data_IF_808528471502
#
_entry.id   IF_808528471502
#
_cell.length_a   1.000
_cell.length_b   1.000
_cell.length_c   1.000
_cell.angle_alpha   90.00
_cell.angle_beta   90.00
_cell.angle_gamma   90.00
#
_symmetry.space_group_name_H-M   'P 1'
#
loop_
_entity.id
_entity.type
_entity.pdbx_description
1 polymer ?
#
# COMPACT_ATOMS: atom_id res chain seq x y z
N UNK A 1 0.86 -3.51 54.16
CA UNK A 1 1.77 -1.93 53.39
C UNK A 1 2.71 -2.54 52.37
N UNK A 2 2.37 -2.45 51.10
CA UNK A 2 3.24 -3.70 50.05
C UNK A 2 3.19 -2.96 49.01
N UNK A 3 3.92 -2.55 48.43
CA UNK A 3 3.99 -2.06 46.98
C UNK A 3 3.37 -1.32 45.93
N UNK A 4 3.07 -0.32 45.62
CA UNK A 4 2.14 0.23 44.63
C UNK A 4 3.44 0.48 43.55
N UNK A 5 4.09 -0.52 43.04
CA UNK A 5 4.94 -0.20 41.99
C UNK A 5 4.50 0.25 40.92
N UNK A 6 4.56 1.56 40.83
CA UNK A 6 5.09 2.02 39.27
C UNK A 6 5.01 1.15 38.01
N UNK A 7 3.65 0.95 37.71
CA UNK A 7 3.78 0.20 36.30
C UNK A 7 3.43 1.59 35.12
N UNK A 8 4.51 2.30 34.79
CA UNK A 8 4.92 3.12 33.93
C UNK A 8 4.43 2.23 32.77
N UNK A 9 2.93 1.93 31.94
CA UNK A 9 2.76 1.67 30.92
C UNK A 9 3.28 2.02 30.26
N UNK A 10 4.73 1.40 29.25
CA UNK A 10 5.25 1.61 27.90
C UNK A 10 3.99 1.76 26.97
N UNK A 11 3.70 3.01 26.91
CA UNK A 11 3.19 3.78 26.01
C UNK A 11 3.98 3.68 24.94
N UNK A 12 3.87 2.99 23.54
CA UNK A 12 4.96 2.62 22.35
C UNK A 12 4.27 3.50 21.73
N UNK A 13 5.12 4.61 21.79
CA UNK A 13 4.68 5.53 20.55
C UNK A 13 4.46 5.78 18.78
N UNK A 14 3.68 6.30 18.82
CA UNK A 14 3.40 5.82 17.10
C UNK A 14 4.56 6.73 16.71
N UNK A 15 5.04 5.95 15.48
CA UNK A 15 6.13 6.72 15.17
C UNK A 15 6.04 8.09 14.34
N UNK A 16 6.63 8.79 14.19
CA UNK A 16 7.28 10.06 13.56
C UNK A 16 6.41 9.64 11.59
N UNK A 17 6.14 10.90 11.51
CA UNK A 17 5.30 11.17 10.28
C UNK A 17 6.70 11.16 9.50
N UNK A 18 7.81 11.19 9.54
CA UNK A 18 8.76 11.22 8.79
C UNK A 18 9.34 9.70 8.45
N UNK A 19 9.16 9.24 10.17
CA UNK A 19 9.74 8.00 9.97
C UNK A 19 8.57 7.29 8.99
N UNK A 20 7.55 7.61 9.40
CA UNK A 20 6.50 6.25 8.62
C UNK A 20 6.48 6.79 7.16
N UNK A 21 6.71 8.07 6.78
CA UNK A 21 7.12 7.89 5.60
C UNK A 21 8.24 7.12 4.51
N UNK A 22 9.59 7.66 5.19
CA UNK A 22 10.53 6.66 4.88
C UNK A 22 10.50 5.21 5.00
N UNK A 23 10.08 4.54 6.32
CA UNK A 23 9.97 3.15 6.22
C UNK A 23 8.56 2.95 5.35
N UNK A 24 8.14 3.20 5.04
CA UNK A 24 6.45 2.92 4.16
C UNK A 24 7.52 3.26 2.75
N UNK A 25 7.89 4.38 2.84
CA UNK A 25 8.96 4.53 0.78
C UNK A 25 9.45 3.25 1.11
N UNK A 26 10.84 2.83 1.47
CA UNK A 26 11.85 2.53 1.26
C UNK A 26 11.42 0.90 1.31
N UNK A 27 10.71 0.49 2.70
CA UNK A 27 9.57 -0.69 2.43
C UNK A 27 9.03 -1.45 1.25
N UNK A 28 8.14 -0.50 0.95
CA UNK A 28 6.91 -1.16 -0.14
C UNK A 28 7.86 -0.30 -1.40
N UNK A 29 8.62 0.26 -1.87
CA UNK A 29 9.52 0.42 -3.13
C UNK A 29 9.94 -0.76 -2.97
N UNK A 30 10.87 -1.44 -1.24
CA UNK A 30 11.61 -3.34 -1.87
C UNK A 30 10.48 -3.85 -2.39
N UNK A 31 9.45 -3.97 -1.79
CA UNK A 31 8.32 -4.79 -1.66
C UNK A 31 7.97 -5.14 -3.34
N UNK A 32 7.45 -3.75 -3.89
CA UNK A 32 7.16 -3.78 -5.55
C UNK A 32 8.04 -4.07 -6.40
N UNK A 33 9.87 -3.97 -6.17
CA UNK A 33 10.73 -4.02 -6.75
C UNK A 33 10.57 -5.79 -6.81
N UNK A 34 10.53 -6.53 -5.43
CA UNK A 34 10.30 -7.62 -5.49
C UNK A 34 9.21 -8.34 -6.30
N UNK A 35 8.50 -7.83 -6.55
CA UNK A 35 7.01 -8.30 -7.63
C UNK A 35 7.26 -7.96 -8.70
N UNK A 36 7.77 -6.89 -8.97
CA UNK A 36 8.04 -6.23 -10.46
C UNK A 36 9.20 -7.19 -11.13
N UNK A 37 10.53 -7.79 -9.93
CA UNK A 37 11.19 -8.37 -10.54
C UNK A 37 10.44 -9.76 -11.43
N UNK A 38 9.58 -10.39 -10.85
CA UNK A 38 9.28 -11.51 -11.10
C UNK A 38 7.87 -11.34 -12.60
N UNK A 39 7.31 -9.77 -12.84
CA UNK A 39 7.16 -9.45 -13.94
C UNK A 39 8.11 -9.39 -14.88
N UNK A 40 8.96 -8.72 -14.64
CA UNK A 40 10.52 -8.37 -15.69
C UNK A 40 11.14 -9.61 -16.10
N UNK A 41 10.95 -10.80 -15.27
CA UNK A 41 11.99 -11.89 -15.33
C UNK A 41 11.07 -13.10 -15.83
N UNK A 42 10.02 -13.29 -15.15
CA UNK A 42 9.32 -14.58 -14.84
C UNK A 42 7.79 -14.36 -15.58
N UNK A 43 6.91 -13.25 -16.26
CA UNK A 43 6.00 -13.25 -16.78
C UNK A 43 5.57 -13.98 -17.18
N UNK A 44 6.22 -14.64 -18.45
CA UNK A 44 5.72 -15.66 -19.80
C UNK A 44 5.61 -16.88 -18.97
N UNK A 45 6.54 -17.07 -18.06
CA UNK A 45 6.69 -18.52 -17.66
C UNK A 45 5.62 -18.66 -16.48
N UNK A 46 4.85 -17.74 -15.85
CA UNK A 46 3.70 -17.03 -15.32
C UNK A 46 2.44 -17.94 -15.52
N UNK A 47 2.02 -16.95 -16.66
CA UNK A 47 1.17 -16.70 -17.48
C UNK A 47 1.08 -18.56 -18.48
N UNK A 48 2.50 -19.34 -18.67
CA UNK A 48 2.64 -20.32 -19.45
C UNK A 48 1.94 -21.44 -18.11
N UNK A 49 2.25 -21.17 -17.04
CA UNK A 49 1.90 -22.11 -16.04
C UNK A 49 0.61 -22.26 -14.95
N UNK A 50 0.81 -20.66 -14.64
CA UNK A 50 -0.05 -20.18 -14.09
C UNK A 50 -2.05 -19.79 -14.68
N UNK A 51 -1.21 -19.61 -15.59
CA UNK A 51 -2.55 -19.07 -16.50
C UNK A 51 -2.55 -17.48 -16.08
N UNK A 52 -3.41 -16.60 -16.26
CA UNK A 52 -3.76 -14.84 -16.68
C UNK A 52 -3.98 -14.83 -14.89
N UNK A 53 -5.26 -15.92 -14.25
CA UNK A 53 -5.70 -15.48 -13.04
C UNK A 53 -4.60 -15.74 -12.05
N UNK A 54 -4.32 -17.01 -12.45
CA UNK A 54 -3.04 -17.58 -11.40
C UNK A 54 -1.62 -16.33 -11.27
N UNK A 55 -1.12 -15.97 -12.16
CA UNK A 55 -0.22 -14.84 -12.37
C UNK A 55 -0.87 -13.12 -11.70
N UNK A 56 -1.84 -12.91 -11.87
CA UNK A 56 -2.02 -12.00 -11.10
C UNK A 56 -2.54 -12.17 -9.53
N UNK A 57 -3.18 -13.53 -8.87
CA UNK A 57 -3.14 -13.70 -7.82
C UNK A 57 -1.74 -13.73 -7.03
N UNK A 58 -0.77 -14.54 -7.92
CA UNK A 58 0.19 -15.02 -7.27
C UNK A 58 1.05 -13.17 -6.68
N UNK A 59 1.18 -12.43 -8.10
CA UNK A 59 1.40 -11.01 -7.71
C UNK A 59 0.64 -10.30 -6.60
N UNK A 60 -0.92 -10.43 -6.29
CA UNK A 60 -1.52 -10.01 -5.43
C UNK A 60 -0.55 -10.54 -4.29
N UNK A 61 -0.79 -12.23 -3.40
CA UNK A 61 -0.26 -12.91 -2.40
C UNK A 61 1.40 -11.97 -2.36
N UNK A 62 2.19 -12.02 -3.11
CA UNK A 62 3.53 -11.26 -2.82
C UNK A 62 3.41 -9.96 -1.86
N UNK A 63 2.67 -8.97 -2.54
CA UNK A 63 2.29 -7.55 -2.15
C UNK A 63 1.87 -7.43 -0.98
N UNK A 64 0.63 -8.89 -0.42
CA UNK A 64 -0.34 -8.65 0.91
C UNK A 64 1.06 -9.52 1.71
N UNK A 65 1.86 -10.28 1.38
CA UNK A 65 2.62 -11.11 2.15
C UNK A 65 4.02 -9.84 2.96
N UNK A 66 4.34 -9.36 2.04
CA UNK A 66 5.78 -8.56 1.60
C UNK A 66 5.42 -7.31 2.23
N UNK A 67 4.60 -6.60 1.78
CA UNK A 67 4.03 -5.36 2.42
C UNK A 67 3.12 -5.57 3.68
N UNK A 68 2.38 -6.29 4.13
CA UNK A 68 1.78 -6.86 5.38
C UNK A 68 2.74 -6.53 6.66
N UNK A 69 4.23 -7.56 6.32
CA UNK A 69 5.14 -8.09 6.92
C UNK A 69 5.93 -6.47 7.16
N UNK A 70 6.46 -5.50 6.12
CA UNK A 70 6.99 -4.18 6.28
C UNK A 70 6.49 -3.26 7.20
N UNK A 71 5.15 -2.92 6.05
CA UNK A 71 4.38 -2.02 7.08
C UNK A 71 3.72 -2.20 8.76
N UNK A 72 3.40 -3.10 8.63
CA UNK A 72 3.22 -3.90 9.79
C UNK A 72 4.16 -3.32 10.85
N UNK A 73 5.63 -2.84 11.10
CA UNK A 73 6.42 -2.25 11.93
C UNK A 73 6.23 -1.06 12.21
N UNK A 74 4.97 -0.33 11.84
CA UNK A 74 4.98 1.29 11.30
C UNK A 74 3.46 1.33 12.58
N UNK A 75 2.68 0.12 12.78
CA UNK A 75 1.29 0.09 13.44
C UNK A 75 1.41 -0.46 14.51
N UNK A 76 1.26 0.59 15.73
CA UNK A 76 1.43 -0.03 17.11
C UNK A 76 -0.17 -0.65 17.90
N UNK A 77 -0.95 0.15 16.91
CA UNK A 77 -1.86 0.29 18.18
C UNK A 77 -2.72 -1.09 17.97
N UNK A 78 -2.45 -1.79 16.61
CA UNK A 78 -3.31 -2.80 16.24
C UNK A 78 -2.16 -3.98 16.31
N UNK A 79 -3.00 -5.56 17.10
CA UNK A 79 -1.46 -6.45 16.87
C UNK A 79 -1.59 -7.11 15.37
N UNK A 80 -0.21 -7.93 15.68
CA UNK A 80 0.10 -8.05 13.95
C UNK A 80 -0.76 -8.96 13.01
N UNK A 81 -1.62 -9.83 13.65
CA UNK A 81 -2.38 -10.79 12.64
C UNK A 81 -3.79 -10.35 12.17
N UNK A 82 -4.17 -8.90 13.16
CA UNK A 82 -5.12 -7.71 12.62
C UNK A 82 -4.85 -7.01 11.53
N UNK A 83 -3.23 -6.56 11.93
CA UNK A 83 -3.28 -5.47 10.75
C UNK A 83 -2.80 -6.04 9.57
N UNK A 84 -2.63 -7.62 9.63
CA UNK A 84 -2.19 -8.19 8.14
C UNK A 84 -3.78 -8.20 7.52
N UNK A 85 -4.40 -8.84 8.32
CA UNK A 85 -6.27 -8.92 7.69
C UNK A 85 -6.62 -7.09 7.30
N UNK A 86 -6.64 -6.52 8.09
CA UNK A 86 -6.78 -4.97 7.55
C UNK A 86 -6.44 -4.90 6.12
N UNK A 87 -4.85 -4.26 6.25
CA UNK A 87 -3.97 -4.01 4.73
C UNK A 87 -4.54 -5.41 3.96
N UNK A 88 -4.35 -6.83 4.11
CA UNK A 88 -5.13 -7.49 2.74
C UNK A 88 -6.39 -6.94 2.46
N UNK A 89 -7.31 -7.04 2.84
CA UNK A 89 -8.94 -6.40 3.07
C UNK A 89 -8.47 -4.39 2.13
N UNK A 90 -7.66 -4.47 2.60
CA UNK A 90 -7.54 -2.26 2.22
C UNK A 90 -6.84 -2.85 0.45
N UNK A 91 -5.76 -3.44 0.61
CA UNK A 91 -5.17 -3.94 -0.71
C UNK A 91 -5.89 -4.64 -1.62
N UNK A 92 -6.80 -5.76 -1.34
CA UNK A 92 -7.55 -6.30 -2.20
C UNK A 92 -8.71 -5.36 -2.74
N UNK A 93 -9.32 -4.60 -1.82
CA UNK A 93 -10.17 -3.31 -2.61
C UNK A 93 -9.53 -2.44 -3.24
N UNK A 94 -8.10 -2.17 -2.99
CA UNK A 94 -7.40 -1.04 -3.97
C UNK A 94 -7.51 -1.77 -5.19
N UNK A 95 -7.38 -3.07 -5.37
CA UNK A 95 -6.68 -3.86 -6.73
C UNK A 95 -8.23 -4.11 -6.88
N UNK A 96 -9.21 -4.36 -6.50
CA UNK A 96 -10.47 -4.86 -7.06
C UNK A 96 -11.07 -3.39 -8.10
N UNK A 97 -10.66 -2.03 -7.43
CA UNK A 97 -11.57 -0.83 -7.65
C UNK A 97 -10.41 -0.29 -9.05
N UNK A 98 -9.34 -0.90 -8.85
CA UNK A 98 -8.24 -0.90 -10.18
C UNK A 98 -8.71 -1.38 -10.88
N UNK A 99 -8.52 -2.79 -10.82
CA UNK A 99 -8.50 -3.40 -11.81
C UNK A 99 -10.31 -3.24 -12.70
N UNK A 100 -11.44 -3.30 -11.91
CA UNK A 100 -12.80 -2.73 -12.67
C UNK A 100 -13.02 -1.65 -13.40
N UNK A 101 -11.97 -0.38 -12.84
CA UNK A 101 -11.96 0.84 -13.70
C UNK A 101 -10.94 0.64 -14.91
N UNK A 102 -10.15 0.04 -14.79
CA UNK A 102 -9.44 -0.52 -15.79
C UNK A 102 -9.72 -1.11 -17.42
N UNK A 103 -10.82 -1.69 -16.76
CA UNK A 103 -11.66 -2.87 -17.61
C UNK A 103 -12.70 -2.36 -18.36
N UNK A 104 -13.27 -1.53 -17.54
CA UNK A 104 -14.57 -0.59 -17.97
C UNK A 104 -14.24 0.79 -18.58
N UNK A 105 -13.17 1.53 -18.27
CA UNK A 105 -12.64 2.53 -19.53
C UNK A 105 -11.82 3.03 -19.92
N UNK A 106 -10.66 1.87 -19.90
CA UNK A 106 -9.54 1.77 -20.83
C UNK A 106 -8.87 2.83 -20.97
N UNK A 107 -7.69 2.62 -21.75
CA UNK A 107 -6.60 3.52 -21.65
C UNK A 107 -6.58 4.38 -20.09
N UNK A 108 -6.18 6.03 -21.07
CA UNK A 108 -5.71 6.92 -19.91
C UNK A 108 -6.78 7.16 -19.14
N UNK A 109 -8.12 7.09 -19.53
CA UNK A 109 -9.28 7.37 -18.43
C UNK A 109 -9.20 6.09 -17.27
N UNK A 110 -9.17 4.60 -18.26
CA UNK A 110 -9.31 3.86 -17.12
C UNK A 110 -8.08 3.44 -15.87
N UNK A 111 -7.21 4.61 -16.29
CA UNK A 111 -5.91 4.64 -15.64
C UNK A 111 -6.06 5.58 -14.28
N UNK A 112 -6.72 6.79 -14.95
CA UNK A 112 -7.03 8.10 -13.48
C UNK A 112 -8.06 7.56 -13.03
N UNK A 113 -9.09 7.01 -13.34
CA UNK A 113 -10.24 6.30 -12.26
C UNK A 113 -10.08 5.42 -11.76
N UNK A 114 -9.03 4.05 -12.11
CA UNK A 114 -8.68 3.07 -11.33
C UNK A 114 -8.01 3.63 -10.38
N UNK A 115 -6.89 4.91 -10.68
CA UNK A 115 -6.61 5.37 -9.50
C UNK A 115 -7.07 6.12 -8.13
N UNK A 116 -8.58 6.75 -8.81
CA UNK A 116 -8.98 7.17 -7.88
C UNK A 116 -9.88 6.05 -6.87
N UNK A 117 -10.34 5.36 -7.61
CA UNK A 117 -11.35 4.45 -7.65
C UNK A 117 -10.51 3.47 -6.17
N UNK A 118 -9.45 3.00 -6.79
CA UNK A 118 -8.28 1.86 -5.97
C UNK A 118 -8.24 2.73 -4.38
N UNK A 119 -7.44 4.38 -4.68
CA UNK A 119 -7.13 5.06 -3.53
C UNK A 119 -8.64 5.38 -3.23
N UNK A 120 -9.78 5.73 -3.01
CA UNK A 120 -10.92 5.62 -2.53
C UNK A 120 -11.19 4.39 -1.67
N UNK A 121 -11.21 3.54 -2.24
CA UNK A 121 -11.60 2.07 -1.62
C UNK A 121 -10.31 1.66 -0.46
N UNK A 122 -9.20 1.89 -0.72
CA UNK A 122 -8.33 1.45 0.26
C UNK A 122 -8.11 2.33 1.59
N UNK A 123 -8.28 4.11 0.96
CA UNK A 123 -8.60 4.65 1.81
C UNK A 123 -9.61 4.39 3.28
N UNK A 124 -10.34 4.34 2.62
CA UNK A 124 -12.38 4.04 3.36
C UNK A 124 -11.87 2.44 3.93
N UNK A 125 -10.78 1.70 3.83
CA UNK A 125 -11.17 0.63 4.48
C UNK A 125 -9.86 0.91 5.32
N UNK A 126 -8.71 1.39 5.35
CA UNK A 126 -7.72 1.97 6.37
C UNK A 126 -8.94 2.89 7.50
N UNK A 127 -9.55 3.55 6.71
CA UNK A 127 -9.95 4.33 7.85
C UNK A 127 -11.13 4.03 9.46
N UNK A 128 -11.68 2.80 8.25
CA UNK A 128 -12.61 2.69 9.12
C UNK A 128 -11.80 1.27 10.42
N UNK A 129 -10.95 0.50 9.95
CA UNK A 129 -10.53 -0.38 10.62
C UNK A 129 -9.62 0.58 11.47
N UNK A 130 -8.85 1.56 11.55
CA UNK A 130 -8.76 2.17 12.71
C UNK A 130 -9.60 3.21 13.12
N UNK A 131 -10.42 3.22 12.75
CA UNK A 131 -12.15 3.80 13.71
C UNK A 131 -11.89 5.55 13.49
N UNK A 132 -11.34 5.90 12.16
CA UNK A 132 -11.42 7.32 11.75
C UNK A 132 -11.76 7.45 10.25
N UNK A 133 -13.25 6.87 10.21
CA UNK A 133 -13.99 7.33 9.04
C UNK A 133 -14.11 8.19 8.79
N UNK A 134 -14.47 9.16 9.52
CA UNK A 134 -14.80 10.83 8.98
C UNK A 134 -13.49 11.59 8.28
N UNK A 135 -12.35 10.45 8.53
CA UNK A 135 -11.21 10.59 7.56
C UNK A 135 -11.23 10.03 6.21
N UNK A 136 -11.53 9.43 5.97
CA UNK A 136 -11.54 8.62 4.79
C UNK A 136 -11.25 9.72 3.84
N UNK A 137 -11.99 10.42 3.20
CA UNK A 137 -11.51 11.05 2.15
C UNK A 137 -9.75 11.74 2.17
N UNK A 138 -9.58 12.39 3.17
CA UNK A 138 -8.25 12.84 3.33
C UNK A 138 -7.32 12.09 3.43
N UNK A 139 -7.50 10.62 3.68
CA UNK A 139 -6.48 9.85 4.09
C UNK A 139 -6.80 8.96 2.46
N UNK A 140 -7.42 9.08 1.64
CA UNK A 140 -8.04 8.44 0.26
C UNK A 140 -7.34 9.84 -0.92
N UNK A 141 -7.45 10.85 -0.79
CA UNK A 141 -6.78 11.95 -1.13
C UNK A 141 -4.83 11.58 -1.39
N UNK A 142 -4.57 11.50 0.07
CA UNK A 142 -3.40 11.42 0.07
C UNK A 142 -2.70 10.15 -0.35
N UNK A 143 -3.31 8.96 -0.80
CA UNK A 143 -3.24 7.60 -1.32
C UNK A 143 -3.43 8.23 -2.84
N UNK A 144 -4.71 8.62 -3.24
CA UNK A 144 -4.55 8.92 -4.85
C UNK A 144 -3.26 9.73 -4.95
N UNK A 145 -3.06 11.17 -4.64
CA UNK A 145 -1.70 11.87 -5.55
C UNK A 145 -0.89 10.94 -5.22
N UNK A 146 -0.29 9.85 -3.84
CA UNK A 146 0.56 9.29 -4.20
C UNK A 146 0.58 8.34 -4.70
N UNK A 147 -0.24 7.33 -5.02
CA UNK A 147 -0.22 6.23 -6.03
C UNK A 147 -0.30 6.89 -7.53
N UNK A 148 -0.97 7.89 -7.73
CA UNK A 148 -0.55 9.01 -9.61
C UNK A 148 0.58 9.58 -9.67
N UNK A 149 1.34 9.89 -8.70
CA UNK A 149 2.40 10.52 -8.74
C UNK A 149 3.32 8.72 -8.95
N UNK A 150 3.23 7.80 -8.34
CA UNK A 150 4.05 6.95 -8.78
C UNK A 150 3.64 6.15 -10.05
N UNK A 151 2.40 6.01 -10.24
CA UNK A 151 2.13 5.27 -11.34
C UNK A 151 2.99 6.22 -12.96
N UNK A 152 2.02 7.46 -12.84
CA UNK A 152 2.05 7.82 -13.93
C UNK A 152 3.98 8.08 -14.25
N UNK A 153 4.67 8.33 -13.21
CA UNK A 153 5.78 8.78 -12.83
C UNK A 153 6.87 7.49 -13.32
N UNK A 154 6.17 6.43 -13.38
CA UNK A 154 6.55 4.98 -13.39
C UNK A 154 6.50 4.83 -14.65
N UNK A 155 5.23 4.99 -15.49
CA UNK A 155 5.01 5.03 -16.76
C UNK A 155 5.79 5.34 -17.75
N UNK A 156 6.23 6.88 -17.18
CA UNK A 156 6.92 7.90 -18.19
C UNK A 156 8.68 7.21 -17.78
N UNK A 157 9.03 6.69 -16.94
CA UNK A 157 10.22 6.09 -16.98
C UNK A 157 10.35 4.96 -17.82
N UNK A 158 9.14 3.89 -17.57
CA UNK A 158 9.18 2.42 -18.25
C UNK A 158 9.19 3.01 -19.87
N UNK A 159 8.60 3.94 -20.14
CA UNK A 159 8.22 4.43 -21.80
C UNK A 159 9.72 4.76 -22.25
N UNK A 160 10.03 5.24 -21.46
CA UNK A 160 11.63 5.89 -21.59
C UNK A 160 12.65 4.76 -22.14
N UNK A 161 12.81 3.64 -21.38
CA UNK A 161 13.88 2.90 -21.22
C UNK A 161 13.82 1.35 -21.60
N UNK A 162 12.37 0.98 -21.53
CA UNK A 162 11.57 0.18 -21.71
C UNK A 162 12.28 -1.54 -21.22
N UNK A 163 11.65 -2.89 -21.73
CA UNK A 163 12.07 -3.54 -21.44
C UNK A 163 12.36 -4.05 -19.82
N UNK A 164 13.10 -5.28 -19.01
CA UNK A 164 13.32 -5.30 -17.73
C UNK A 164 13.91 -4.45 -17.05
N UNK A 165 14.60 -3.88 -17.51
CA UNK A 165 15.03 -2.37 -16.24
C UNK A 165 13.91 -1.29 -16.18
N UNK A 166 13.07 -0.86 -17.66
CA UNK A 166 11.75 0.04 -17.41
C UNK A 166 11.06 -0.72 -16.60
N UNK A 167 10.68 -2.11 -16.80
CA UNK A 167 9.88 -3.02 -15.50
C UNK A 167 10.51 -2.73 -14.20
N UNK A 168 11.39 -3.03 -13.79
CA UNK A 168 12.34 -2.48 -12.33
C UNK A 168 12.18 -1.49 -11.74
N UNK A 169 12.51 -0.57 -12.90
CA UNK A 169 12.48 1.16 -12.26
C UNK A 169 11.08 1.41 -12.06
N UNK A 170 9.76 1.28 -12.94
CA UNK A 170 8.49 1.26 -13.05
C UNK A 170 8.47 1.06 -11.63
N UNK A 171 8.51 -0.34 -10.84
CA UNK A 171 8.09 -1.09 -9.97
C UNK A 171 8.58 -0.45 -8.94
N UNK A 172 9.86 0.04 -8.74
CA UNK A 172 10.68 0.74 -7.79
C UNK A 172 10.24 2.33 -6.69
N UNK A 173 9.47 2.79 -8.89
CA UNK A 173 9.02 4.37 -8.66
C UNK A 173 7.50 4.09 -7.75
N UNK A 174 6.32 3.18 -8.36
CA UNK A 174 5.48 3.19 -8.07
C UNK A 174 5.80 2.83 -6.58
N UNK A 175 6.65 1.82 -5.90
CA UNK A 175 6.49 1.60 -4.71
C UNK A 175 6.80 2.69 -3.67
N UNK A 176 7.96 2.82 -4.05
CA UNK A 176 8.75 4.13 -2.83
C UNK A 176 7.40 5.61 -2.99
N UNK A 177 6.72 5.59 -4.27
CA UNK A 177 5.33 7.07 -4.21
C UNK A 177 4.50 5.59 -2.72
N UNK A 178 3.55 5.10 -3.44
CA UNK A 178 2.80 4.23 -2.91
C UNK A 178 2.80 4.34 -1.51
N UNK A 179 4.26 3.51 -1.38
CA UNK A 179 4.56 3.51 0.36
C UNK A 179 4.88 4.61 0.96
N UNK A 180 5.37 5.72 0.74
CA UNK A 180 5.02 7.04 1.10
C UNK A 180 3.74 7.26 1.53
N UNK A 181 2.68 7.28 0.50
CA UNK A 181 1.19 7.17 0.71
C UNK A 181 0.43 6.22 1.83
N UNK A 182 0.93 5.26 1.99
CA UNK A 182 0.54 4.19 2.95
C UNK A 182 1.23 4.46 4.36
N UNK A 183 2.48 4.91 4.33
CA UNK A 183 2.78 5.65 5.55
C UNK A 183 2.35 6.74 6.56
N UNK A 184 1.98 7.45 5.57
CA UNK A 184 1.56 8.99 5.82
C UNK A 184 0.07 8.62 6.35
N UNK A 185 -0.84 7.49 5.43
CA UNK A 185 -1.85 7.16 5.88
C UNK A 185 -2.15 6.64 7.33
N UNK A 186 -1.18 5.62 7.90
CA UNK A 186 -1.29 5.06 8.75
C UNK A 186 -0.55 5.80 10.24
N UNK A 187 0.41 6.55 9.76
CA UNK A 187 0.61 7.56 11.01
C UNK A 187 -0.48 8.34 11.11
N UNK A 188 -1.03 9.06 10.39
CA UNK A 188 -2.47 9.42 10.29
C UNK A 188 -3.38 8.67 11.24
N UNK A 189 -3.98 8.18 10.64
CA UNK A 189 -4.97 6.91 10.94
C UNK A 189 -4.61 6.70 12.48
N UNK A 190 -3.42 6.63 12.77
CA UNK A 190 -2.91 5.91 14.62
C UNK A 190 -3.38 7.22 15.30
N UNK A 191 -2.64 8.59 14.67
CA UNK A 191 -3.02 9.73 15.64
C UNK A 191 -4.21 10.31 16.11
N UNK A 192 -5.17 10.40 14.38
CA UNK A 192 -6.60 10.79 14.87
C UNK A 192 -7.13 9.36 16.04
N UNK A 193 -7.11 8.26 15.53
CA UNK A 193 -7.83 7.94 16.08
C UNK A 193 -7.89 7.46 17.76
N UNK A 194 -6.33 8.31 18.67
CA UNK A 194 -5.98 7.91 19.62
C UNK A 194 -6.56 9.15 20.10
N UNK A 195 -6.88 10.61 19.23
CA UNK A 195 -8.06 11.74 19.76
C UNK A 195 -9.37 11.37 19.64
N UNK A 196 -9.72 10.35 19.43
CA UNK A 196 -11.76 9.94 19.59
C UNK A 196 -11.64 9.17 20.41
N UNK A 197 -10.96 8.39 21.37
CA UNK A 197 -11.29 7.52 22.48
C UNK A 197 -10.47 8.73 23.76
#
# INVERSE_FOLDING_TARGET
MENAGNRSANFVAVPSLVRSLFTGSLGFGFVSLCVFATVAFAERWMYKHLGLFGAYLAWTVLFLLLGGGILGSLVVRLQMPRFWLLFAAAFFAYAAGWIGAYFALRGVAGEWIGSLAGSLLMGLVLATGFGVARSALSLAAILFAANSLGYFLGSAVNDSLGGRAGMLLWGLIYGLCLGAGIGAVLHLAQTRGARTN
#
